data_IF_303437786661
#
_entry.id   IF_303437786661
#
_cell.length_a   1.000
_cell.length_b   1.000
_cell.length_c   1.000
_cell.angle_alpha   90.00
_cell.angle_beta   90.00
_cell.angle_gamma   90.00
#
_symmetry.space_group_name_H-M   'P 1'
#
loop_
_entity.id
_entity.type
_entity.pdbx_description
1 polymer ?
#
# COMPACT_ATOMS: atom_id res chain seq x y z
N UNK A 1 7.66 14.95 -41.09
CA UNK A 1 9.25 13.90 -40.61
C UNK A 1 10.11 14.80 -39.45
N UNK A 2 9.74 14.32 -38.28
CA UNK A 2 10.41 14.85 -37.20
C UNK A 2 10.10 13.88 -36.17
N UNK A 3 11.09 13.45 -35.89
CA UNK A 3 11.41 11.69 -35.01
C UNK A 3 10.89 11.85 -33.65
N UNK A 4 10.37 11.03 -32.83
CA UNK A 4 9.52 10.49 -32.15
C UNK A 4 10.17 10.74 -30.57
N UNK A 5 9.51 11.00 -29.75
CA UNK A 5 10.00 11.44 -28.55
C UNK A 5 10.32 10.10 -27.69
N UNK A 6 12.19 10.55 -27.35
CA UNK A 6 12.57 9.22 -25.85
C UNK A 6 12.67 10.50 -25.20
N UNK A 7 11.43 10.30 -23.96
CA UNK A 7 11.56 10.44 -22.95
C UNK A 7 11.97 8.74 -22.68
N UNK A 8 13.06 8.65 -21.39
CA UNK A 8 12.88 7.19 -20.49
C UNK A 8 11.59 7.43 -19.70
N UNK A 9 10.83 6.75 -19.87
CA UNK A 9 9.75 6.57 -18.86
C UNK A 9 10.34 5.42 -17.40
N UNK A 10 11.16 6.15 -16.63
CA UNK A 10 10.86 6.11 -15.38
C UNK A 10 10.02 6.70 -14.49
N UNK A 11 8.73 6.74 -15.13
CA UNK A 11 7.75 7.02 -14.21
C UNK A 11 7.34 5.31 -13.38
N UNK A 12 7.97 4.85 -12.28
CA UNK A 12 7.02 3.99 -11.96
C UNK A 12 5.28 4.16 -11.41
N UNK A 13 5.17 3.49 -12.35
CA UNK A 13 3.58 4.10 -12.30
C UNK A 13 2.90 4.13 -11.74
N UNK A 14 2.53 5.78 -10.93
CA UNK A 14 0.89 5.65 -10.09
C UNK A 14 0.63 4.89 -8.70
N UNK A 15 1.43 4.50 -8.39
CA UNK A 15 1.35 4.10 -6.96
C UNK A 15 1.51 5.19 -5.87
N UNK A 16 -0.23 5.82 -5.76
CA UNK A 16 0.02 7.20 -5.53
C UNK A 16 -1.85 7.40 -4.77
N UNK A 17 -1.94 8.00 -3.67
CA UNK A 17 -2.93 7.54 -2.93
C UNK A 17 -3.26 9.22 -1.89
N UNK A 18 -4.27 10.34 -2.26
CA UNK A 18 -4.44 11.17 -1.52
C UNK A 18 -4.41 10.69 0.25
N UNK A 19 -3.35 11.54 0.70
CA UNK A 19 -3.03 10.93 2.27
C UNK A 19 -2.22 10.15 2.42
N UNK A 20 -1.59 9.49 1.22
CA UNK A 20 -0.67 8.24 1.37
C UNK A 20 0.67 8.49 0.79
N UNK A 21 1.67 7.99 1.10
CA UNK A 21 2.79 8.29 0.70
C UNK A 21 3.10 6.82 0.30
N UNK A 22 2.79 6.26 -0.99
CA UNK A 22 3.45 4.96 -1.64
C UNK A 22 4.91 4.78 -2.45
N UNK A 23 6.14 3.92 -1.95
CA UNK A 23 7.13 3.38 -2.34
C UNK A 23 6.68 2.14 -3.21
N UNK A 24 7.15 1.81 -4.13
CA UNK A 24 6.82 0.53 -5.01
C UNK A 24 7.91 0.49 -5.66
N UNK A 25 8.29 -0.71 -4.91
CA UNK A 25 9.52 -1.55 -5.65
C UNK A 25 8.85 -3.21 -6.45
N UNK A 26 9.88 -3.78 -7.50
CA UNK A 26 9.41 -4.72 -8.38
C UNK A 26 8.62 -5.67 -7.79
N UNK A 27 8.39 -5.48 -6.61
CA UNK A 27 7.29 -7.19 -5.90
C UNK A 27 7.04 -6.57 -4.46
N UNK A 28 7.07 -5.22 -3.81
CA UNK A 28 6.72 -4.86 -2.74
C UNK A 28 6.67 -3.11 -2.46
N UNK A 29 5.15 -3.12 -2.19
CA UNK A 29 4.74 -1.74 -1.95
C UNK A 29 5.19 -0.90 -0.53
N UNK A 30 5.79 0.12 -0.17
CA UNK A 30 5.65 0.51 1.25
C UNK A 30 4.55 1.58 1.26
N UNK A 31 3.26 1.65 1.89
CA UNK A 31 1.80 2.31 1.81
C UNK A 31 2.37 3.07 3.13
N UNK A 32 2.64 4.61 3.27
CA UNK A 32 2.62 5.35 4.65
C UNK A 32 0.95 5.86 4.31
N UNK A 33 0.15 5.62 5.59
CA UNK A 33 -0.99 6.45 5.38
C UNK A 33 -1.12 7.58 6.60
N UNK A 34 -1.42 8.46 6.41
CA UNK A 34 -1.46 9.49 7.05
C UNK A 34 -2.81 9.63 8.22
N UNK A 35 -2.90 9.41 9.53
CA UNK A 35 -3.78 8.82 10.47
C UNK A 35 -5.25 10.64 10.44
N UNK A 36 -6.00 10.64 10.41
CA UNK A 36 -7.20 11.76 10.82
C UNK A 36 -7.74 12.12 8.98
N UNK A 37 -7.21 11.43 8.16
CA UNK A 37 -7.51 11.95 6.86
C UNK A 37 -8.08 10.40 6.25
N UNK A 38 -9.05 10.97 5.52
CA UNK A 38 -9.30 9.58 4.25
C UNK A 38 -8.53 9.19 3.54
N UNK A 39 -7.45 8.36 3.92
CA UNK A 39 -6.65 7.61 3.27
C UNK A 39 -6.79 6.59 2.57
N UNK A 40 -6.19 6.75 0.88
CA UNK A 40 -6.57 5.17 0.44
C UNK A 40 -5.32 5.46 -0.62
N UNK A 41 -4.66 3.93 -0.91
CA UNK A 41 -3.49 3.74 -1.84
C UNK A 41 -4.18 2.87 -3.05
N UNK A 42 -3.63 3.15 -3.91
CA UNK A 42 -4.00 2.06 -5.48
C UNK A 42 -2.55 1.15 -5.57
N UNK A 43 -2.57 0.02 -5.18
CA UNK A 43 -1.17 -0.76 -5.22
C UNK A 43 -1.27 -2.04 -6.00
N UNK A 44 -0.48 -2.13 -6.96
CA UNK A 44 -0.37 -3.48 -8.08
C UNK A 44 -2.07 -3.80 -8.22
N UNK A 45 -2.59 -2.54 -8.20
CA UNK A 45 -4.32 -2.40 -9.05
C UNK A 45 -5.37 -2.90 -8.28
N UNK A 46 -4.93 -3.25 -6.43
CA UNK A 46 -5.40 -3.42 -5.46
C UNK A 46 -5.63 -2.33 -4.69
N UNK A 47 -7.04 -1.71 -4.48
CA UNK A 47 -7.08 -0.41 -3.41
C UNK A 47 -7.15 -1.13 -2.34
N UNK A 48 -6.21 -0.49 -1.12
CA UNK A 48 -5.67 -0.58 0.19
C UNK A 48 -7.11 0.92 0.70
N UNK A 49 -7.16 1.19 1.81
CA UNK A 49 -7.61 1.44 2.46
C UNK A 49 -7.68 1.64 4.00
N UNK A 50 -7.19 2.70 4.69
CA UNK A 50 -7.30 2.55 6.32
C UNK A 50 -8.88 3.02 6.76
N UNK A 51 -9.06 1.86 7.29
CA UNK A 51 -10.67 1.97 7.44
C UNK A 51 -10.96 2.53 9.17
N UNK A 52 -9.38 1.57 10.27
CA UNK A 52 -9.28 2.78 11.84
C UNK A 52 -8.32 1.65 12.49
N UNK A 53 -7.93 2.68 13.05
CA UNK A 53 -6.95 1.81 14.05
C UNK A 53 -7.19 1.72 15.81
N UNK A 54 -7.03 1.22 16.20
CA UNK A 54 -7.54 0.67 17.60
C UNK A 54 -6.22 -0.10 18.19
N UNK A 55 -5.76 0.71 19.16
CA UNK A 55 -4.47 0.68 19.66
C UNK A 55 -3.75 -0.35 18.95
N UNK A 56 -2.85 -1.14 18.92
CA UNK A 56 -1.91 -1.80 18.04
C UNK A 56 -2.62 -2.42 16.99
N UNK A 57 -3.81 -2.28 16.41
CA UNK A 57 -4.83 -3.15 16.01
C UNK A 57 -4.85 -2.28 14.50
N UNK A 58 -4.66 -2.52 13.80
CA UNK A 58 -4.87 -1.57 12.23
C UNK A 58 -6.09 -2.58 11.69
N UNK A 59 -6.96 -1.91 10.94
CA UNK A 59 -8.31 -2.06 10.32
C UNK A 59 -8.21 -1.68 8.66
N UNK A 60 -7.60 -2.50 8.07
CA UNK A 60 -7.83 -2.48 6.16
C UNK A 60 -8.77 -2.73 5.38
N UNK A 61 -8.95 -2.19 4.30
CA UNK A 61 -9.51 -2.68 3.36
C UNK A 61 -8.97 -3.28 1.90
N UNK A 62 -8.78 -3.91 1.81
CA UNK A 62 -7.95 -4.38 0.62
C UNK A 62 -8.66 -4.94 -0.41
N UNK A 63 -8.41 -4.63 -1.51
CA UNK A 63 -9.72 -4.96 -2.64
C UNK A 63 -11.34 -5.31 -2.06
N UNK A 64 -11.90 -4.41 -1.14
CA UNK A 64 -13.53 -4.26 -0.75
C UNK A 64 -13.13 -5.29 0.49
N UNK A 65 -12.66 -6.59 0.83
CA UNK A 65 -12.24 -6.62 2.30
C UNK A 65 -11.49 -6.16 3.31
N UNK A 66 -12.47 -6.38 4.02
CA UNK A 66 -11.90 -5.54 5.97
C UNK A 66 -10.99 -6.81 6.53
N UNK A 67 -10.06 -6.68 7.07
CA UNK A 67 -8.60 -7.24 7.27
C UNK A 67 -8.36 -6.86 8.39
N UNK A 68 -7.78 -6.78 9.40
CA UNK A 68 -7.37 -6.32 10.95
C UNK A 68 -6.13 -7.00 11.05
N UNK A 69 -4.73 -6.39 11.23
CA UNK A 69 -3.58 -7.03 11.23
C UNK A 69 -2.96 -6.16 12.62
N UNK A 70 -2.18 -6.89 13.60
CA UNK A 70 -1.84 -6.25 14.76
C UNK A 70 -0.74 -5.31 13.56
N UNK A 71 0.62 -4.80 15.14
CA UNK A 71 1.68 -4.28 14.99
C UNK A 71 2.72 -5.13 15.08
N UNK A 72 3.04 -5.02 13.99
CA UNK A 72 4.81 -6.62 14.05
C UNK A 72 3.86 -7.73 13.15
N UNK A 73 2.74 -7.86 13.01
CA UNK A 73 1.82 -8.69 12.29
C UNK A 73 1.81 -8.87 10.68
N UNK A 74 1.38 -9.54 10.15
CA UNK A 74 1.46 -9.95 8.62
C UNK A 74 -0.05 -10.74 8.69
N UNK A 75 -0.73 -10.30 7.35
CA UNK A 75 -1.83 -10.90 7.11
C UNK A 75 -2.06 -11.39 5.19
N UNK A 76 -2.10 -12.40 4.99
CA UNK A 76 -2.62 -12.81 4.09
C UNK A 76 -4.15 -12.43 3.19
N UNK A 77 -3.91 -11.58 2.24
CA UNK A 77 -5.73 -11.31 1.49
C UNK A 77 -5.50 -10.96 -0.15
N UNK A 78 -6.35 -11.78 -0.34
CA UNK A 78 -5.88 -11.81 -2.21
C UNK A 78 -5.01 -12.15 -2.46
N UNK A 79 -4.14 -12.75 -2.04
CA UNK A 79 -2.55 -13.42 -2.76
C UNK A 79 -1.73 -12.50 -2.47
N UNK A 80 -2.16 -11.02 -1.84
CA UNK A 80 -1.08 -10.64 -1.13
C UNK A 80 -0.68 -10.20 0.35
N UNK A 81 0.49 -10.01 0.48
CA UNK A 81 0.59 -10.26 2.12
C UNK A 81 0.92 -8.98 2.41
N UNK A 82 0.13 -8.59 3.59
CA UNK A 82 0.08 -7.27 3.85
C UNK A 82 0.82 -7.38 5.17
N UNK A 83 1.63 -6.39 5.74
CA UNK A 83 2.53 -6.39 6.91
C UNK A 83 2.46 -5.05 7.59
N UNK A 84 2.07 -4.86 8.84
CA UNK A 84 2.26 -3.58 9.62
C UNK A 84 3.63 -3.37 10.44
N UNK A 85 4.17 -2.66 9.24
CA UNK A 85 5.53 -2.31 10.03
C UNK A 85 5.54 -1.15 11.00
N UNK A 86 4.73 -0.61 10.89
CA UNK A 86 4.93 0.58 12.20
C UNK A 86 3.55 0.97 12.38
N UNK A 87 3.15 1.70 13.59
CA UNK A 87 1.79 2.28 14.18
C UNK A 87 2.72 3.56 15.00
N UNK A 88 2.31 4.79 14.10
CA UNK A 88 2.46 5.80 15.17
C UNK A 88 1.19 6.97 15.38
N UNK A 89 1.49 8.14 16.01
CA UNK A 89 -0.10 8.85 16.58
C UNK A 89 -0.17 9.16 15.07
N UNK A 90 0.91 9.51 14.08
CA UNK A 90 0.19 10.38 12.97
C UNK A 90 -0.11 9.94 11.90
N UNK A 91 1.05 8.74 12.02
CA UNK A 91 1.14 7.53 10.77
C UNK A 91 0.92 6.32 11.12
N UNK A 92 0.64 5.21 9.51
CA UNK A 92 0.46 3.70 9.75
C UNK A 92 1.74 3.55 8.83
N UNK A 93 2.33 2.58 8.72
CA UNK A 93 3.42 2.34 7.87
C UNK A 93 2.83 0.57 7.41
N UNK A 94 2.15 0.53 6.50
CA UNK A 94 2.12 -0.76 6.07
C UNK A 94 2.77 -1.51 4.79
N UNK A 95 3.72 -2.71 4.84
CA UNK A 95 3.99 -2.88 3.56
C UNK A 95 3.32 -4.06 2.74
N UNK A 96 2.80 -4.34 1.38
CA UNK A 96 2.15 -4.92 0.63
C UNK A 96 3.01 -5.31 -0.03
N UNK A 97 3.33 -7.07 -0.18
CA UNK A 97 3.70 -7.21 -0.94
C UNK A 97 3.23 -8.63 -2.18
N UNK A 98 3.46 -8.90 -3.38
CA UNK A 98 2.79 -9.82 -4.04
C UNK A 98 2.97 -11.25 -3.32
N UNK A 99 1.93 -12.47 -3.11
CA UNK A 99 2.31 -13.60 -2.49
C UNK A 99 2.58 -14.35 -3.07
N UNK A 100 2.29 -13.98 -4.72
CA UNK A 100 2.72 -15.12 -5.93
C UNK A 100 4.31 -15.61 -5.75
N UNK A 101 4.99 -16.19 -5.71
CA UNK A 101 6.67 -16.89 -6.18
C UNK A 101 6.62 -15.75 -7.16
N UNK A 102 8.10 -14.80 -7.12
CA UNK A 102 8.34 -14.66 -8.11
C UNK A 102 9.17 -15.93 -8.93
N UNK A 103 8.21 -15.74 -10.40
CA UNK A 103 8.60 -16.54 -11.56
C UNK A 103 10.11 -16.13 -12.13
#
# INVERSE_FOLDING_TARGET
>A
MLPLVLLPLGAVAACGGEGTTTDCSLNACTVTFDRGVDANASILGVKAELVGVQGDNVTLRIGGQQVTVPVDGQQQVEGLNVAVQSVTQDNVVVKISGGGEGG
#
